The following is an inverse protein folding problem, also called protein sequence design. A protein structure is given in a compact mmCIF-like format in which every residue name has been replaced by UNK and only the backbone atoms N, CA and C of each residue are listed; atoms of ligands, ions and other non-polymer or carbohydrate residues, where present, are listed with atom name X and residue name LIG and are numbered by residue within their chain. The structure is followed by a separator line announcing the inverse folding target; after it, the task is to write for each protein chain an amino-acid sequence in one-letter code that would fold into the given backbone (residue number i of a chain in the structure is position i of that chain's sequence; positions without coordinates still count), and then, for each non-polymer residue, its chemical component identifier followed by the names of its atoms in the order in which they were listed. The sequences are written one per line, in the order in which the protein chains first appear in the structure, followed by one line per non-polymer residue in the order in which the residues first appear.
data_IF_835136957022
#
_entry.id   IF_835136957022
#
_cell.length_a   1.000
_cell.length_b   1.000
_cell.length_c   1.000
_cell.angle_alpha   90.00
_cell.angle_beta   90.00
_cell.angle_gamma   90.00
#
_symmetry.space_group_name_H-M   'P 1'
#
loop_
_entity.id
_entity.type
_entity.pdbx_description
1 polymer ?
#
# COMPACT_ATOMS: atom_id res chain seq x y z
N UNK A 1 9.42 -3.18 -10.61
CA UNK A 1 8.87 -3.21 -9.19
C UNK A 1 9.94 -2.23 -8.32
N UNK A 2 11.68 -2.69 -7.93
CA UNK A 2 12.77 -2.18 -7.59
C UNK A 2 12.62 -0.43 -7.92
N UNK A 3 12.34 0.30 -9.17
CA UNK A 3 12.18 1.48 -9.30
C UNK A 3 10.96 2.08 -8.56
N UNK A 4 9.90 1.82 -8.41
CA UNK A 4 8.28 2.26 -7.78
C UNK A 4 8.84 2.50 -6.50
N UNK A 5 9.49 1.62 -5.81
CA UNK A 5 9.90 1.41 -4.40
C UNK A 5 11.27 2.23 -4.01
N UNK A 6 11.77 2.63 -4.97
CA UNK A 6 12.75 3.93 -4.41
C UNK A 6 12.35 4.97 -4.93
N UNK A 7 11.39 5.05 -5.90
CA UNK A 7 10.64 6.90 -6.01
C UNK A 7 9.61 6.64 -4.48
N UNK A 8 9.27 6.00 -4.20
CA UNK A 8 8.25 5.85 -2.62
C UNK A 8 8.86 6.50 -1.40
N UNK A 9 8.37 7.74 -1.31
CA UNK A 9 9.02 8.58 -0.28
C UNK A 9 9.26 6.73 1.44
N UNK A 10 10.27 7.05 2.11
CA UNK A 10 10.32 6.60 3.56
C UNK A 10 9.27 6.83 4.68
N UNK A 11 8.50 6.84 4.43
CA UNK A 11 6.95 6.90 4.95
C UNK A 11 5.72 6.49 4.24
N UNK A 12 4.27 6.14 5.31
CA UNK A 12 3.88 6.31 4.74
C UNK A 12 2.76 7.21 3.48
N UNK A 13 2.31 7.11 2.35
CA UNK A 13 2.00 7.92 1.34
C UNK A 13 0.58 8.42 2.17
N UNK A 14 0.49 9.77 1.67
CA UNK A 14 -1.14 9.83 1.75
C UNK A 14 -1.76 9.99 0.34
N UNK A 15 -3.36 9.67 0.58
CA UNK A 15 -4.33 9.62 -0.54
C UNK A 15 -3.78 9.97 -2.00
N UNK A 16 -3.98 11.77 -1.51
CA UNK A 16 -3.52 12.69 -2.56
C UNK A 16 -1.99 12.55 -3.30
N UNK A 17 -1.09 11.45 -2.95
CA UNK A 17 0.47 11.13 -3.67
C UNK A 17 -0.22 9.44 -4.09
N UNK A 18 -0.73 8.58 -3.53
CA UNK A 18 -1.21 7.88 -4.25
C UNK A 18 -1.86 8.28 -5.64
N UNK A 19 -3.44 9.38 -5.56
CA UNK A 19 -3.64 9.77 -6.91
C UNK A 19 -2.61 10.36 -7.78
N UNK A 20 -1.87 11.10 -7.14
CA UNK A 20 -0.66 11.52 -8.24
C UNK A 20 0.45 10.83 -8.59
N UNK A 21 0.59 9.39 -8.09
CA UNK A 21 1.35 8.28 -8.82
C UNK A 21 0.72 7.89 -9.79
N UNK A 22 -1.01 7.94 -9.25
CA UNK A 22 -1.70 7.26 -11.15
C UNK A 22 -1.48 8.11 -12.09
N UNK A 23 -1.82 9.23 -11.45
CA UNK A 23 -1.45 10.27 -12.82
C UNK A 23 -0.43 10.20 -13.32
N UNK A 24 0.97 10.09 -12.83
CA UNK A 24 2.21 10.28 -13.07
C UNK A 24 2.17 8.72 -14.01
N UNK A 25 1.30 7.46 -13.40
CA UNK A 25 1.74 6.57 -14.60
C UNK A 25 0.52 5.70 -14.73
N UNK A 26 0.00 5.99 -15.81
CA UNK A 26 -1.15 5.67 -16.76
C UNK A 26 -1.66 4.48 -16.72
N UNK A 27 0.14 3.90 -16.75
CA UNK A 27 -0.22 2.34 -17.49
C UNK A 27 -0.44 1.51 -15.67
N UNK A 28 -0.40 2.84 -14.89
CA UNK A 28 0.06 1.14 -13.38
C UNK A 28 -1.55 2.03 -12.61
N UNK A 29 -2.71 0.95 -12.58
CA UNK A 29 -3.58 0.57 -10.90
C UNK A 29 -2.85 0.94 -9.85
N UNK A 30 -3.79 1.60 -9.01
CA UNK A 30 -3.37 1.48 -7.56
C UNK A 30 -4.37 1.43 -6.91
N UNK A 31 -4.09 0.52 -5.93
CA UNK A 31 -5.54 0.49 -4.93
C UNK A 31 -5.16 0.36 -3.74
N UNK A 32 -5.53 1.52 -3.31
CA UNK A 32 -5.40 1.61 -1.09
C UNK A 32 -5.76 0.33 -0.56
N UNK A 33 -5.08 -0.13 -0.22
CA UNK A 33 -5.38 -1.29 0.92
C UNK A 33 -5.92 -1.14 2.21
N UNK A 34 -4.59 -0.32 2.75
CA UNK A 34 -4.19 -0.07 4.43
C UNK A 34 -4.41 1.58 4.55
N UNK A 35 -5.70 2.35 4.06
CA UNK A 35 -5.92 3.15 4.08
C UNK A 35 -6.86 3.76 5.70
N UNK A 36 -6.19 4.54 6.44
CA UNK A 36 -6.64 5.13 7.83
C UNK A 36 -6.89 6.64 7.64
N UNK A 37 -8.31 6.79 7.47
CA UNK A 37 -9.25 7.95 7.07
C UNK A 37 -8.61 9.18 8.41
N UNK A 38 -8.86 8.99 9.13
CA UNK A 38 -8.27 9.86 10.26
C UNK A 38 -6.87 10.60 9.98
N UNK A 39 -6.20 9.72 9.57
CA UNK A 39 -4.25 10.52 9.63
C UNK A 39 -4.11 10.74 8.08
N UNK A 40 -5.21 10.44 7.46
CA UNK A 40 -4.91 10.67 5.66
C UNK A 40 -3.88 10.14 4.98
N UNK A 41 -3.18 8.60 5.44
CA UNK A 41 -2.64 7.84 5.23
C UNK A 41 -2.90 6.36 4.36
N UNK A 42 -1.71 6.13 3.98
CA UNK A 42 -2.14 4.88 3.37
C UNK A 42 -1.12 4.15 3.56
N UNK A 43 -0.74 2.83 4.60
CA UNK A 43 0.35 2.18 5.07
C UNK A 43 0.20 0.85 3.98
N UNK A 44 -0.63 0.58 3.55
CA UNK A 44 -0.46 -0.58 2.29
C UNK A 44 -1.86 -0.47 1.09
N UNK A 45 -0.80 -0.77 -0.12
CA UNK A 45 -1.47 -0.40 -0.92
C UNK A 45 -1.14 -1.89 -2.51
N UNK A 46 -1.88 -1.60 -3.52
CA UNK A 46 -1.43 -2.94 -4.48
C UNK A 46 -1.31 -2.04 -5.54
N UNK A 47 -0.55 -2.34 -6.27
CA UNK A 47 -0.20 -1.50 -7.92
C UNK A 47 -0.30 -2.63 -9.11
N UNK A 48 -1.22 -2.50 -9.90
CA UNK A 48 -1.61 -3.11 -11.23
C UNK A 48 -0.66 -2.48 -12.31
N UNK A 49 0.15 -3.67 -12.74
CA UNK A 49 0.41 -2.95 -13.89
C UNK A 49 0.59 -3.50 -15.40
N UNK A 50 0.18 -2.65 -16.38
CA UNK A 50 -0.64 -3.28 -17.36
C UNK A 50 -1.77 -3.82 -17.35
N UNK A 51 -2.96 -4.10 -16.31
CA UNK A 51 -3.95 -4.82 -16.36
C UNK A 51 -3.29 -6.25 -15.99
N UNK A 52 -2.44 -6.59 -16.16
CA UNK A 52 -1.89 -8.06 -16.31
C UNK A 52 -1.53 -8.96 -15.24
N UNK A 53 -0.58 -7.73 -14.26
CA UNK A 53 0.55 -8.05 -13.21
C UNK A 53 0.34 -7.15 -11.82
N UNK A 54 -0.01 -7.90 -10.49
CA UNK A 54 -0.62 -7.18 -9.61
C UNK A 54 0.59 -7.20 -8.45
N UNK A 55 1.30 -6.32 -7.65
CA UNK A 55 1.99 -6.68 -6.38
C UNK A 55 1.57 -5.66 -5.51
N UNK A 56 1.62 -6.36 -4.49
CA UNK A 56 1.10 -5.61 -2.81
C UNK A 56 2.07 -5.07 -2.07
N UNK A 57 2.15 -3.99 -1.74
CA UNK A 57 3.09 -3.34 -1.26
C UNK A 57 2.58 -3.22 0.41
N UNK A 58 3.50 -3.48 0.65
CA UNK A 58 3.48 -2.57 3.04
C UNK A 58 4.47 -1.87 3.26
N UNK A 59 4.37 -0.54 3.65
CA UNK A 59 4.95 -0.10 4.49
C UNK A 59 5.92 -0.54 5.83
N UNK A 60 7.12 -1.20 5.53
CA UNK A 60 8.04 -1.59 6.80
C UNK A 60 8.39 -1.06 7.78
N UNK A 61 7.81 -0.24 8.85
CA UNK A 61 8.40 0.57 9.58
C UNK A 61 9.95 0.27 10.74
N UNK A 62 10.24 -1.11 10.25
CA UNK A 62 11.72 -1.25 10.99
C UNK A 62 13.07 -1.24 10.09
N UNK A 63 12.50 -1.42 8.82
CA UNK A 63 13.04 -1.17 7.46
C UNK A 63 13.13 0.27 7.11
N UNK A 64 12.39 0.89 7.36
CA UNK A 64 12.10 2.01 6.95
C UNK A 64 11.90 2.40 5.84
N UNK A 65 10.94 1.46 5.24
CA UNK A 65 10.92 1.76 3.43
C UNK A 65 10.06 0.78 3.04
N UNK A 66 9.37 0.93 1.66
CA UNK A 66 8.73 0.01 0.86
C UNK A 66 9.07 -1.23 0.81
N UNK A 67 8.08 -2.53 1.08
CA UNK A 67 8.75 -3.32 0.37
C UNK A 67 8.04 -4.19 -0.17
N UNK A 68 7.65 -4.89 -1.19
CA UNK A 68 7.24 -6.16 -1.99
C UNK A 68 6.73 -7.08 -0.93
N UNK A 69 5.36 -7.07 -0.68
CA UNK A 69 5.06 -8.52 0.30
C UNK A 69 4.69 -9.53 -1.08
N UNK A 70 3.91 -8.91 -2.09
CA UNK A 70 3.10 -10.50 -2.70
C UNK A 70 3.02 -9.53 -3.98
N UNK A 71 3.07 -10.74 -4.74
CA UNK A 71 3.06 -10.44 -6.10
C UNK A 71 2.06 -11.69 -6.69
N UNK A 72 1.09 -11.27 -8.07
CA UNK A 72 0.40 -11.74 -8.01
C UNK A 72 -0.43 -11.40 -9.36
N UNK A 73 -0.97 -12.52 -10.38
CA UNK A 73 -1.56 -12.13 -12.03
C UNK A 73 -2.76 -11.66 -12.05
N UNK A 74 -3.71 -10.77 -12.38
CA UNK A 74 -4.33 -10.11 -13.19
C UNK A 74 -5.46 -11.33 -13.00
N UNK A 75 -6.87 -10.78 -11.72
CA UNK A 75 -8.06 -12.26 -11.34
C UNK A 75 -7.72 -13.21 -10.24
N UNK A 76 -6.26 -12.86 -9.73
CA UNK A 76 -6.80 -13.22 -8.45
C UNK A 76 -7.46 -12.37 -7.49
N UNK A 77 -8.34 -13.13 -6.35
CA UNK A 77 -8.94 -12.60 -5.57
C UNK A 77 -8.27 -11.53 -4.72
N UNK A 78 -9.03 -10.53 -5.03
CA UNK A 78 -8.35 -9.02 -4.23
C UNK A 78 -8.87 -9.29 -2.87
N UNK A 79 -9.46 -9.13 -2.57
CA UNK A 79 -9.81 -9.99 -1.22
C UNK A 79 -8.92 -10.33 -0.23
N UNK A 80 -7.96 -11.60 -0.67
CA UNK A 80 -7.12 -12.70 0.04
C UNK A 80 -5.77 -11.54 -0.12
N UNK A 81 -5.26 -10.62 -0.87
CA UNK A 81 -4.45 -10.00 -1.02
C UNK A 81 -4.65 -9.27 0.31
N UNK A 82 -5.53 -8.49 0.55
CA UNK A 82 -5.76 -7.32 1.56
C UNK A 82 -5.61 -8.43 2.83
N UNK A 83 -6.06 -9.38 3.19
CA UNK A 83 -5.95 -10.22 4.16
C UNK A 83 -4.38 -10.49 4.43
N UNK A 84 -4.07 -11.21 4.09
CA UNK A 84 -2.41 -11.04 3.80
C UNK A 84 -1.17 -9.61 4.03
N UNK A 85 -2.13 -8.51 2.97
CA UNK A 85 -1.35 -7.92 3.75
C UNK A 85 -1.21 -7.18 4.96
N UNK A 86 -2.41 -7.41 5.50
CA UNK A 86 -2.73 -6.68 7.04
C UNK A 86 -2.18 -7.98 8.31
N UNK A 87 -2.00 -9.56 7.87
CA UNK A 87 -1.50 -10.32 8.47
C UNK A 87 -0.39 -9.83 8.40
N UNK A 88 0.72 -9.81 7.18
CA UNK A 88 2.36 -9.30 7.13
C UNK A 88 2.56 -8.03 7.67
N UNK A 89 1.40 -7.14 8.11
CA UNK A 89 1.84 -5.86 8.70
C UNK A 89 2.02 -5.83 10.33
N UNK A 90 1.07 -7.25 10.75
CA UNK A 90 0.75 -7.45 12.29
C UNK A 90 0.29 -6.23 12.72
N UNK A 91 1.57 -5.77 13.97
CA UNK A 91 1.23 -5.14 14.99
C UNK A 91 1.41 -3.37 14.57
N UNK A 92 1.87 -3.49 13.33
CA UNK A 92 2.17 -2.07 12.42
C UNK A 92 0.74 -1.71 12.04
N UNK A 93 -0.55 -2.42 11.89
CA UNK A 93 -1.50 -2.00 11.17
C UNK A 93 -2.57 -1.82 12.18
N UNK A 94 -2.34 -2.30 13.43
CA UNK A 94 -3.12 -2.08 14.31
C UNK A 94 -2.72 -0.87 15.26
N UNK A 95 -1.17 -0.42 15.10
CA UNK A 95 -1.02 1.00 15.47
C UNK A 95 -1.45 1.70 14.66
N UNK A 96 -1.87 1.68 13.44
CA UNK A 96 -2.50 2.57 12.52
C UNK A 96 -3.83 2.79 12.37
N UNK A 97 -4.06 1.44 13.14
CA UNK A 97 -5.66 1.56 12.91
C UNK A 97 -6.01 2.33 14.60
N UNK A 98 -5.92 1.90 15.56
CA UNK A 98 -5.23 2.82 17.11
C UNK A 98 -5.36 4.43 16.83
N UNK A 99 -4.58 4.43 15.85
CA UNK A 99 -3.86 5.76 15.59
C UNK A 99 -4.85 7.03 14.58
N UNK A 100 -5.44 6.02 14.31
CA UNK A 100 -6.70 6.40 13.45
C UNK A 100 -7.78 6.83 14.49
N UNK A 101 -8.44 5.71 15.49
CA UNK A 101 -9.57 5.58 15.75
C UNK A 101 -9.45 6.21 17.51
N UNK A 102 -8.27 7.28 17.51
CA UNK A 102 -8.13 8.40 18.39
C UNK A 102 -8.26 9.40 18.13
N UNK A 103 -9.72 10.30 17.88
CA UNK A 103 -9.73 11.76 17.80
C UNK A 103 -9.92 12.13 19.60
N UNK A 104 -8.74 13.00 19.44
CA UNK A 104 -8.64 14.12 21.16
C UNK A 104 -9.79 15.15 20.94
#
# INVERSE_FOLDING_TARGET
MTELTDSLPDRPLSTSEISALEAQHDDYGFAPVGFFPDLDVVAAFVVIINGDHGYSLGYDRDGDGWVVVESFEDGEDFAGVTDRLQEWMGDDWEEFEQAAVEPE
#
